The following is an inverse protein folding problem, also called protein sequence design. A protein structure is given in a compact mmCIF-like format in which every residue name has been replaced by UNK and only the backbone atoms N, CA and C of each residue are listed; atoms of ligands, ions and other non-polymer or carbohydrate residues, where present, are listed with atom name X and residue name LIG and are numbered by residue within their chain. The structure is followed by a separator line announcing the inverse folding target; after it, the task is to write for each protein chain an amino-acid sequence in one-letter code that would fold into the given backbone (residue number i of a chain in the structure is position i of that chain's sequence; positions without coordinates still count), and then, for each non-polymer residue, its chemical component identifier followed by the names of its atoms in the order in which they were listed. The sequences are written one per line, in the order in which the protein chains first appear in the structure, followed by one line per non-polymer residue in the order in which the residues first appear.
data_IF_027482315948
#
_entry.id   IF_027482315948
#
_cell.length_a   1.000
_cell.length_b   1.000
_cell.length_c   1.000
_cell.angle_alpha   90.00
_cell.angle_beta   90.00
_cell.angle_gamma   90.00
#
_symmetry.space_group_name_H-M   'P 1'
#
loop_
_entity.id
_entity.type
_entity.pdbx_description
1 polymer ?
#
# COMPACT_ATOMS: atom_id res chain seq x y z
N UNK A 1 20.70 11.52 5.40
CA UNK A 1 20.75 10.52 3.73
C UNK A 1 19.20 10.03 3.97
N UNK A 2 18.22 10.44 4.86
CA UNK A 2 17.03 9.72 4.48
C UNK A 2 15.79 11.05 4.14
N UNK A 3 16.50 12.07 4.30
CA UNK A 3 15.73 13.13 3.55
C UNK A 3 15.22 12.79 1.92
N UNK A 4 17.08 12.64 1.36
CA UNK A 4 16.86 12.72 -0.14
C UNK A 4 15.55 11.02 -0.77
N UNK A 5 15.67 10.68 -0.09
CA UNK A 5 14.54 9.29 -0.78
C UNK A 5 13.21 9.34 -0.74
N UNK A 6 12.76 10.83 0.25
CA UNK A 6 11.41 11.02 0.30
C UNK A 6 10.87 12.27 -0.76
N UNK A 7 12.44 12.74 -1.48
CA UNK A 7 12.16 13.20 -2.75
C UNK A 7 11.29 12.49 -3.81
N UNK A 8 11.32 11.22 -3.95
CA UNK A 8 10.60 10.51 -4.97
C UNK A 8 9.29 9.72 -4.62
N UNK A 9 9.31 9.19 -3.13
CA UNK A 9 8.35 8.86 -2.68
C UNK A 9 7.41 9.40 -2.17
N UNK A 10 6.01 9.16 -3.12
CA UNK A 10 4.44 10.11 -2.37
C UNK A 10 4.03 9.09 -1.53
N UNK A 11 3.92 9.16 0.01
CA UNK A 11 3.31 8.49 0.55
C UNK A 11 2.18 8.39 0.83
N UNK A 12 1.21 7.63 0.69
CA UNK A 12 0.03 7.35 0.84
C UNK A 12 -0.73 6.98 2.24
N UNK A 13 0.02 5.71 2.82
CA UNK A 13 -0.12 5.85 4.19
C UNK A 13 0.85 5.06 4.96
N UNK A 14 0.55 5.30 5.93
CA UNK A 14 2.02 4.54 6.94
C UNK A 14 1.06 3.34 8.08
N UNK A 15 1.97 2.27 8.33
CA UNK A 15 1.70 1.66 9.67
C UNK A 15 2.45 1.28 10.18
N UNK A 16 3.23 1.50 11.35
CA UNK A 16 3.88 1.12 12.42
C UNK A 16 3.14 -0.40 12.97
N UNK A 17 4.52 -1.14 13.29
CA UNK A 17 4.58 -2.89 13.29
C UNK A 17 6.01 -3.29 14.63
N UNK A 18 5.41 -3.24 15.60
CA UNK A 18 6.63 -3.78 16.20
C UNK A 18 8.04 -3.00 15.79
N UNK A 19 9.24 -3.67 15.27
CA UNK A 19 10.42 -3.00 14.83
C UNK A 19 9.97 -2.36 13.65
N UNK A 20 9.20 -2.39 13.26
CA UNK A 20 8.53 -2.13 11.27
C UNK A 20 7.65 -0.76 11.08
N UNK A 21 8.19 -0.29 10.14
CA UNK A 21 7.18 1.09 9.64
C UNK A 21 7.08 0.30 8.08
N UNK A 22 5.52 0.12 7.88
CA UNK A 22 4.95 0.23 6.81
C UNK A 22 4.85 1.35 5.67
N UNK A 23 4.70 1.66 4.57
CA UNK A 23 4.01 2.50 4.06
C UNK A 23 3.89 2.39 2.37
N UNK A 24 2.96 3.11 1.80
CA UNK A 24 2.44 2.70 0.53
C UNK A 24 2.98 3.96 -0.19
N UNK A 25 4.09 3.35 -1.32
CA UNK A 25 3.95 4.54 -2.15
C UNK A 25 2.96 4.69 -3.54
N UNK A 26 2.44 5.55 -3.68
CA UNK A 26 1.43 6.36 -4.86
C UNK A 26 1.72 5.59 -5.61
N UNK A 27 3.19 6.28 -5.84
CA UNK A 27 3.67 5.94 -7.54
C UNK A 27 2.89 7.41 -8.61
N UNK A 28 3.07 6.95 -9.73
CA UNK A 28 2.35 7.81 -10.84
C UNK A 28 0.68 7.64 -10.68
N UNK A 29 0.04 8.86 -10.68
CA UNK A 29 -1.49 8.48 -10.52
C UNK A 29 -2.21 8.10 -11.74
N UNK A 30 -2.90 6.80 -11.38
CA UNK A 30 -3.43 6.04 -12.94
C UNK A 30 -2.84 5.30 -13.57
N UNK A 31 -1.49 5.17 -12.78
CA UNK A 31 -0.83 4.13 -13.34
C UNK A 31 -0.29 2.98 -12.29
N UNK A 32 -0.21 1.39 -12.28
CA UNK A 32 0.25 0.50 -11.63
C UNK A 32 1.11 0.06 -11.14
N UNK A 33 1.99 1.21 -10.72
CA UNK A 33 3.21 1.65 -10.22
C UNK A 33 2.93 1.54 -8.57
N UNK A 34 2.27 1.79 -7.86
CA UNK A 34 2.45 1.59 -6.55
C UNK A 34 2.21 0.72 -5.45
N UNK A 35 3.25 0.89 -5.03
CA UNK A 35 4.41 0.41 -3.93
C UNK A 35 4.09 0.01 -2.11
N UNK A 36 4.76 -1.21 -1.86
CA UNK A 36 4.53 -1.46 -0.49
C UNK A 36 5.67 -1.18 -0.10
N UNK A 37 6.45 -0.84 0.89
CA UNK A 37 8.04 -0.82 1.35
C UNK A 37 7.56 -1.47 2.93
N UNK A 38 8.34 -1.81 3.64
CA UNK A 38 9.34 -1.78 5.17
C UNK A 38 10.21 -1.12 5.36
N UNK A 39 10.52 -1.11 6.50
CA UNK A 39 11.61 -0.32 6.79
C UNK A 39 12.12 -0.71 8.52
N UNK A 40 12.97 -1.27 8.69
CA UNK A 40 13.69 -1.55 9.96
C UNK A 40 13.81 -0.55 10.77
N UNK A 41 12.95 -0.09 12.26
CA UNK A 41 13.22 0.81 12.73
C UNK A 41 15.03 1.25 13.66
N UNK A 42 15.38 1.89 13.59
CA UNK A 42 16.97 2.02 13.83
C UNK A 42 17.64 1.62 13.00
N UNK A 43 17.70 1.20 11.66
CA UNK A 43 18.49 1.14 10.34
C UNK A 43 18.39 1.69 9.40
N UNK A 44 18.88 2.07 8.20
CA UNK A 44 18.75 2.80 7.02
C UNK A 44 18.17 1.66 5.54
N UNK A 45 17.79 0.52 6.05
CA UNK A 45 17.56 -0.50 5.38
C UNK A 45 15.72 0.29 4.59
N UNK A 46 15.49 0.16 3.41
CA UNK A 46 14.30 0.62 3.33
C UNK A 46 13.99 -0.80 1.99
N UNK A 47 13.02 -1.65 2.17
CA UNK A 47 12.65 -3.03 1.46
C UNK A 47 11.08 -2.66 1.21
N UNK A 48 11.26 -3.23 -0.57
CA UNK A 48 9.93 -3.02 -1.07
C UNK A 48 9.24 -4.83 -1.00
N UNK A 49 8.32 -4.86 -1.01
CA UNK A 49 7.15 -5.79 -0.90
C UNK A 49 6.55 -6.04 -2.02
N UNK A 50 7.16 -6.56 -3.18
CA UNK A 50 7.19 -6.72 -4.27
C UNK A 50 5.08 -7.15 -5.03
N UNK A 51 4.50 -6.19 -5.11
CA UNK A 51 3.21 -6.35 -6.11
C UNK A 51 3.37 -5.87 -7.22
N UNK A 52 4.46 -5.60 -8.01
CA UNK A 52 3.92 -4.23 -9.24
C UNK A 52 3.05 -5.01 -10.28
N UNK A 53 2.35 -3.70 -10.49
CA UNK A 53 1.15 -4.08 -11.49
C UNK A 53 -0.47 -4.32 -10.83
N UNK A 54 -0.62 -4.41 -9.26
CA UNK A 54 -1.65 -4.64 -8.57
C UNK A 54 -2.27 -2.92 -7.91
N UNK A 55 -1.10 -2.59 -7.33
CA UNK A 55 -1.87 -1.21 -6.36
C UNK A 55 -1.85 -0.05 -7.52
N UNK A 56 -2.83 1.04 -7.77
CA UNK A 56 -3.03 2.26 -8.41
C UNK A 56 -3.56 2.86 -7.17
N UNK A 57 -2.66 4.12 -6.99
CA UNK A 57 -2.51 5.31 -5.95
C UNK A 57 -3.20 4.56 -4.62
N UNK A 58 -2.38 3.79 -4.08
CA UNK A 58 -2.56 3.46 -2.61
C UNK A 58 -2.48 4.03 -1.54
N UNK A 59 -3.49 4.79 -1.03
CA UNK A 59 -4.27 6.09 0.05
C UNK A 59 -3.83 5.54 1.24
N UNK A 60 -4.03 4.38 1.38
CA UNK A 60 -4.08 3.84 3.45
C UNK A 60 -3.72 2.74 3.33
N UNK A 61 -2.61 1.95 4.56
CA UNK A 61 -2.61 0.68 5.27
C UNK A 61 -2.52 0.70 6.61
N UNK A 62 -3.34 -0.27 7.01
CA UNK A 62 -3.57 0.13 8.87
C UNK A 62 -3.29 -1.84 8.94
N UNK A 63 -2.90 -1.98 10.29
CA UNK A 63 -2.07 -3.18 10.43
C UNK A 63 -3.55 -4.06 11.37
N UNK A 64 -4.37 -4.53 10.98
CA UNK A 64 -5.25 -5.48 11.82
C UNK A 64 -5.21 -7.38 11.70
N UNK A 65 -4.60 -7.45 13.32
CA UNK A 65 -4.06 -8.85 13.87
C UNK A 65 -2.81 -9.77 12.67
N UNK A 66 -2.78 -10.34 11.60
CA UNK A 66 -1.96 -10.92 11.04
C UNK A 66 -1.86 -10.69 9.59
N UNK A 67 -2.39 -9.01 8.80
CA UNK A 67 -2.86 -8.87 7.89
C UNK A 67 -2.93 -7.32 7.91
N UNK A 68 -2.64 -6.95 6.65
CA UNK A 68 -2.99 -5.28 6.32
C UNK A 68 -4.30 -5.20 5.93
N UNK A 69 -4.88 -3.51 5.81
CA UNK A 69 -5.64 -3.30 4.71
C UNK A 69 -5.10 -2.48 4.10
N UNK A 70 -5.25 -2.32 2.73
CA UNK A 70 -4.65 -1.44 1.80
C UNK A 70 -5.77 -0.77 1.16
N UNK A 71 -6.49 0.75 1.23
CA UNK A 71 -6.92 1.06 0.23
C UNK A 71 -5.91 1.71 -0.61
N UNK A 72 -6.88 1.27 -2.42
CA UNK A 72 -6.81 2.11 -3.31
C UNK A 72 -7.82 2.11 -4.36
N UNK A 73 -7.14 3.28 -5.36
CA UNK A 73 -8.65 3.86 -6.58
C UNK A 73 -9.20 2.76 -7.18
N UNK A 74 -9.06 0.96 -7.05
CA UNK A 74 -9.71 0.46 -7.25
C UNK A 74 -10.61 -0.41 -6.15
N UNK A 75 -9.96 -0.15 -5.05
CA UNK A 75 -10.63 -1.25 -3.99
C UNK A 75 -9.77 -1.01 -2.30
N UNK A 76 -10.54 -2.10 -2.03
CA UNK A 76 -9.53 -2.51 -0.78
C UNK A 76 -9.03 -4.17 -0.89
N UNK A 77 -7.72 -3.73 -0.21
CA UNK A 77 -6.83 -5.12 -0.45
C UNK A 77 -6.62 -5.43 0.76
N UNK A 78 -6.28 -6.61 1.06
CA UNK A 78 -5.60 -7.49 2.15
C UNK A 78 -4.34 -8.08 1.63
N UNK A 79 -3.80 -7.49 2.47
CA UNK A 79 -2.13 -8.02 2.27
C UNK A 79 -2.00 -9.19 3.85
N UNK A 80 -1.65 -10.26 3.52
CA UNK A 80 -1.17 -11.35 4.48
C UNK A 80 0.30 -11.58 4.55
N UNK A 81 0.53 -11.35 6.43
CA UNK A 81 1.98 -10.96 6.19
C UNK A 81 2.59 -12.65 6.57
N UNK A 82 1.94 -13.70 6.91
CA UNK A 82 2.60 -15.15 6.76
C UNK A 82 2.81 -15.83 5.42
N UNK A 83 2.57 -15.04 4.66
CA UNK A 83 3.32 -15.91 3.67
C UNK A 83 2.74 -14.58 2.02
N UNK A 84 2.85 -13.26 2.67
CA UNK A 84 3.38 -11.95 1.93
C UNK A 84 2.09 -11.86 0.31
N UNK A 85 1.05 -12.63 0.57
CA UNK A 85 -0.34 -12.58 -0.07
C UNK A 85 -1.14 -11.23 -0.53
N UNK A 86 -1.04 -10.68 -1.67
CA UNK A 86 -1.79 -9.53 -1.47
C UNK A 86 -3.70 -9.88 -2.28
N UNK A 87 -4.41 -9.66 -1.86
CA UNK A 87 -5.70 -10.03 -2.11
C UNK A 87 -6.75 -8.86 -2.36
N UNK A 88 -7.25 -8.99 -3.77
CA UNK A 88 -8.41 -7.77 -3.45
C UNK A 88 -9.56 -8.17 -2.91
N UNK A 89 -10.40 -7.54 -2.16
CA UNK A 89 -10.93 -7.94 -0.69
C UNK A 89 -12.80 -7.43 -1.51
N UNK A 90 -12.72 -5.92 -1.94
CA UNK A 90 -13.74 -5.10 -2.08
C UNK A 90 -12.98 -4.72 -3.55
N UNK A 91 -13.96 -4.51 -4.60
CA UNK A 91 -14.06 -3.95 -5.94
C UNK A 91 -14.94 -2.56 -5.88
N UNK A 92 -14.29 -1.22 -5.71
CA UNK A 92 -14.95 0.03 -6.12
C UNK A 92 -15.94 -0.13 -6.81
N UNK A 93 -15.66 -1.03 -8.21
CA UNK A 93 -16.79 -1.11 -9.10
C UNK A 93 -18.20 -1.65 -9.04
N UNK A 94 -18.01 -2.19 -8.50
CA UNK A 94 -18.85 -3.41 -7.35
C UNK A 94 -19.67 -1.76 -6.95
N UNK A 95 -19.20 -0.96 -6.25
CA UNK A 95 -20.48 0.15 -5.70
C UNK A 95 -20.73 1.24 -6.76
N UNK A 96 -19.90 1.47 -7.39
CA UNK A 96 -20.92 2.55 -8.85
C UNK A 96 -21.88 1.86 -9.27
N UNK A 97 -22.80 2.51 -8.45
CA UNK A 97 -24.17 2.73 -9.31
C UNK A 97 -24.48 3.43 -10.18
N UNK A 98 -24.39 2.83 -11.76
CA UNK A 98 -24.60 3.61 -12.62
C UNK A 98 -26.40 4.56 -12.38
N UNK A 99 -26.01 5.93 -12.33
CA UNK A 99 -26.90 7.30 -12.41
C UNK A 99 -28.00 6.33 -13.67
N UNK A 100 -29.16 6.37 -12.73
CA UNK A 100 -30.27 5.93 -13.83
C UNK A 100 -30.93 6.91 -14.65
N UNK A 101 -30.21 7.19 -15.79
CA UNK A 101 -30.72 8.07 -17.04
C UNK A 101 -32.32 8.03 -16.99
#
# INVERSE_FOLDING_TARGET
MLIILFSFIRVGGFCEVEDYIYFTDIGEVNVNDGKIYRFRKGTKNIEPIDFSGLLIDPKGIKKFRNYFIIADINGIWKLALNNMSLTKIIDYKDFEIEPKL
#
